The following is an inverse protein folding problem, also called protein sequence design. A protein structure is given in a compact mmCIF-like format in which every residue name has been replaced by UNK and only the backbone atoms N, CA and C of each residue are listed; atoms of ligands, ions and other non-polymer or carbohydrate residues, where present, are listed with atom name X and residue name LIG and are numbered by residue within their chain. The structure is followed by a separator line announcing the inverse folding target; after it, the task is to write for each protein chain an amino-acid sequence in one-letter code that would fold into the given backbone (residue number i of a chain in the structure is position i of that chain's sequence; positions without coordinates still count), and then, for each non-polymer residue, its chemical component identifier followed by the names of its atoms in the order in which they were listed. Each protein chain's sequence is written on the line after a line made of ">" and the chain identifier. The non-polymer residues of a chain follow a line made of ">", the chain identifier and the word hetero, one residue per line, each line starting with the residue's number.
data_IF_745086730640
#
_entry.id   IF_745086730640
#
_cell.length_a   1.000
_cell.length_b   1.000
_cell.length_c   1.000
_cell.angle_alpha   90.00
_cell.angle_beta   90.00
_cell.angle_gamma   90.00
#
_symmetry.space_group_name_H-M   'P 1'
#
loop_
_entity.id
_entity.type
_entity.pdbx_description
1 polymer ?
#
# COMPACT_ATOMS: atom_id res chain seq x y z
N UNK A 1 -15.37 19.58 -2.42
CA UNK A 1 -13.89 18.42 -2.24
C UNK A 1 -13.80 16.82 -2.20
N UNK A 2 -12.91 16.65 -2.92
CA UNK A 2 -12.69 14.79 -3.40
C UNK A 2 -11.43 14.20 -2.80
N UNK A 3 -11.73 13.05 -2.73
CA UNK A 3 -10.00 12.36 -2.32
C UNK A 3 -9.33 11.83 -3.92
N UNK A 4 -8.41 12.17 -3.86
CA UNK A 4 -7.58 11.66 -5.24
C UNK A 4 -6.79 10.04 -4.52
N UNK A 5 -7.08 9.19 -5.13
CA UNK A 5 -6.00 8.04 -5.32
C UNK A 5 -5.74 7.90 -6.59
N UNK A 6 -4.40 6.40 -6.86
CA UNK A 6 -3.85 6.11 -7.77
C UNK A 6 -3.14 6.95 -8.52
N UNK A 7 -3.13 6.92 -9.82
CA UNK A 7 -2.27 7.90 -10.74
C UNK A 7 -2.85 9.08 -10.67
N UNK A 8 -3.87 9.47 -10.87
CA UNK A 8 -4.40 10.70 -10.58
C UNK A 8 -3.81 11.57 -9.29
N UNK A 9 -3.10 11.20 -8.55
CA UNK A 9 -2.64 11.96 -7.50
C UNK A 9 -1.35 12.90 -8.57
N UNK A 10 -0.83 12.72 -9.62
CA UNK A 10 0.33 12.86 -10.05
C UNK A 10 -0.23 13.84 -11.28
N UNK A 11 -1.41 13.64 -11.63
CA UNK A 11 -1.66 14.11 -12.62
C UNK A 11 -3.10 15.30 -12.38
N UNK A 12 -3.14 15.36 -11.03
CA UNK A 12 -5.03 16.18 -10.96
C UNK A 12 -5.17 17.72 -11.18
N UNK A 13 -3.64 18.46 -11.14
CA UNK A 13 -3.19 19.67 -11.04
C UNK A 13 -3.91 20.15 -12.41
N UNK A 14 -3.56 19.35 -13.62
CA UNK A 14 -3.65 19.05 -14.68
C UNK A 14 -5.10 19.50 -15.27
N UNK A 15 -6.09 19.11 -14.58
CA UNK A 15 -7.48 19.38 -14.77
C UNK A 15 -7.86 20.30 -13.58
N UNK A 16 -7.48 21.14 -13.29
CA UNK A 16 -7.52 22.49 -12.46
C UNK A 16 -7.37 22.37 -11.09
N UNK A 17 -7.67 21.01 -10.59
CA UNK A 17 -7.71 20.93 -9.19
C UNK A 17 -6.56 21.70 -7.99
N UNK A 18 -6.51 21.62 -7.04
CA UNK A 18 -5.60 22.24 -5.85
C UNK A 18 -5.42 20.93 -4.98
N UNK A 19 -5.03 20.85 -4.07
CA UNK A 19 -4.28 19.86 -3.44
C UNK A 19 -4.54 21.02 -2.00
N UNK A 20 -5.46 21.00 -1.24
CA UNK A 20 -5.88 21.05 -0.08
C UNK A 20 -5.25 20.53 1.26
N UNK A 21 -5.44 19.07 1.16
CA UNK A 21 -4.58 18.16 2.44
C UNK A 21 -4.09 16.82 1.71
N UNK A 22 -2.55 16.81 2.18
CA UNK A 22 -1.80 15.66 1.41
C UNK A 22 -2.15 14.73 2.83
N UNK A 23 -2.84 13.01 2.77
CA UNK A 23 -2.97 12.30 4.06
C UNK A 23 -2.04 11.64 4.04
N UNK A 24 -1.14 11.37 2.90
CA UNK A 24 0.19 10.87 3.28
C UNK A 24 1.20 11.96 4.80
N UNK A 25 1.18 13.19 4.70
CA UNK A 25 1.97 14.12 5.31
C UNK A 25 1.20 14.53 6.74
N UNK A 26 0.35 14.29 6.12
CA UNK A 26 -0.62 14.32 7.84
C UNK A 26 -0.27 12.92 8.84
N UNK A 27 -0.87 11.75 8.42
CA UNK A 27 -0.45 10.77 9.11
C UNK A 27 1.51 10.71 9.40
N UNK A 28 2.16 11.24 8.69
CA UNK A 28 3.66 11.41 9.01
C UNK A 28 3.43 11.85 10.38
N UNK A 29 3.66 13.33 10.19
CA UNK A 29 3.19 14.20 11.23
C UNK A 29 2.35 13.65 12.74
N UNK A 30 1.27 12.77 12.57
CA UNK A 30 0.50 12.85 13.27
C UNK A 30 1.30 11.53 14.10
N UNK A 31 1.68 10.50 13.46
CA UNK A 31 2.07 9.27 13.45
C UNK A 31 3.78 9.36 14.35
N UNK A 32 4.40 10.44 14.41
CA UNK A 32 5.66 10.60 14.38
C UNK A 32 6.57 9.75 13.37
N UNK A 33 6.15 9.84 11.97
CA UNK A 33 6.94 9.02 11.03
C UNK A 33 6.81 7.62 10.49
N UNK A 34 5.52 7.04 11.24
CA UNK A 34 5.11 5.99 10.65
C UNK A 34 4.57 6.07 9.16
N UNK A 35 4.57 4.99 7.97
CA UNK A 35 4.68 4.75 7.36
C UNK A 35 2.94 4.39 7.01
N UNK A 36 1.98 5.13 5.63
CA UNK A 36 0.66 5.54 5.73
C UNK A 36 0.28 3.94 5.07
N UNK A 37 -0.64 3.36 5.66
CA UNK A 37 -1.34 2.12 5.62
C UNK A 37 -2.12 2.11 4.45
N UNK A 38 -1.80 2.01 3.06
CA UNK A 38 -2.92 2.24 2.11
C UNK A 38 -3.61 1.52 1.81
N UNK A 39 -2.99 0.12 1.46
CA UNK A 39 -3.34 -1.38 1.69
C UNK A 39 -2.49 -2.68 1.96
N UNK A 40 -3.13 -3.89 2.15
CA UNK A 40 -2.39 -4.29 2.38
C UNK A 40 -3.05 -6.14 2.38
N UNK A 41 -2.31 -6.76 2.02
CA UNK A 41 -3.02 -8.22 1.32
C UNK A 41 -3.32 -8.71 2.71
N UNK A 42 -5.00 -9.58 2.57
CA UNK A 42 -5.04 -10.28 3.69
C UNK A 42 -5.41 -11.71 2.91
N UNK A 43 -4.78 -12.74 3.81
CA UNK A 43 -4.95 -13.41 4.14
C UNK A 43 -6.35 -14.71 4.85
N UNK A 44 -7.41 -15.42 4.21
CA UNK A 44 -8.47 -15.77 5.44
C UNK A 44 -7.53 -17.08 6.19
N UNK A 45 -7.70 -17.08 7.58
CA UNK A 45 -7.75 -17.76 8.64
C UNK A 45 -7.47 -19.22 8.42
N UNK A 46 -8.81 -19.67 7.72
CA UNK A 46 -9.03 -21.18 7.53
C UNK A 46 -8.32 -22.14 6.75
N UNK A 47 -6.99 -20.96 5.83
CA UNK A 47 -6.14 -22.05 5.01
C UNK A 47 -5.46 -22.69 5.66
N UNK A 48 -5.30 -22.47 6.80
CA UNK A 48 -3.85 -23.08 7.74
C UNK A 48 -2.60 -22.37 7.81
N UNK A 49 -1.97 -22.51 8.88
CA UNK A 49 -0.48 -21.33 8.58
C UNK A 49 0.18 -21.89 7.79
N UNK A 50 0.88 -23.22 7.67
CA UNK A 50 1.58 -23.79 6.56
C UNK A 50 1.12 -23.07 5.11
N UNK A 51 -0.27 -23.22 4.98
CA UNK A 51 -0.50 -22.61 3.43
C UNK A 51 -0.28 -21.13 3.32
N UNK A 52 -0.71 -20.32 4.29
CA UNK A 52 -0.32 -18.74 4.51
C UNK A 52 1.17 -18.55 4.36
N UNK A 53 2.00 -19.05 5.30
CA UNK A 53 3.45 -18.64 5.14
C UNK A 53 4.09 -19.20 3.77
N UNK A 54 3.46 -20.26 3.53
CA UNK A 54 3.95 -20.82 1.73
C UNK A 54 3.73 -19.67 0.80
N UNK A 55 2.28 -19.31 0.98
CA UNK A 55 1.92 -18.19 -0.17
C UNK A 55 2.35 -16.84 0.08
N UNK A 56 2.67 -16.54 1.54
CA UNK A 56 3.71 -15.60 1.75
C UNK A 56 4.78 -15.46 1.07
N UNK A 57 5.54 -16.31 1.32
CA UNK A 57 6.96 -16.33 0.69
C UNK A 57 6.82 -16.31 -0.78
N UNK A 58 6.17 -17.02 -1.70
CA UNK A 58 5.73 -16.49 -2.90
C UNK A 58 5.32 -15.39 -3.74
N UNK A 59 4.71 -14.60 -2.70
CA UNK A 59 3.93 -13.59 -2.92
C UNK A 59 5.22 -12.17 -2.71
N UNK A 60 6.36 -12.79 -2.08
CA UNK A 60 7.01 -11.80 -1.27
C UNK A 60 8.61 -11.85 -3.14
N UNK A 61 8.69 -13.23 -3.11
CA UNK A 61 9.77 -13.72 -4.00
C UNK A 61 9.03 -13.19 -6.05
N UNK A 62 7.60 -12.94 -6.05
CA UNK A 62 7.00 -12.16 -6.89
C UNK A 62 7.31 -11.30 -7.24
N UNK A 63 7.12 -10.06 -5.92
CA UNK A 63 7.32 -8.43 -5.42
C UNK A 63 8.70 -8.44 -6.21
N UNK A 64 9.87 -9.18 -5.40
CA UNK A 64 11.01 -9.31 -5.61
C UNK A 64 11.23 -8.95 -6.95
N UNK A 65 10.99 -10.26 -7.48
CA UNK A 65 11.09 -10.53 -9.24
C UNK A 65 10.71 -9.31 -9.88
N UNK A 66 9.36 -8.92 -9.48
CA UNK A 66 9.03 -7.70 -10.27
C UNK A 66 9.55 -6.34 -10.34
N UNK A 67 10.61 -6.38 -9.11
CA UNK A 67 11.57 -5.63 -8.85
C UNK A 67 12.82 -5.14 -9.71
N UNK A 68 13.62 -6.29 -9.38
CA UNK A 68 14.92 -7.02 -10.29
C UNK A 68 14.71 -6.79 -12.10
N UNK A 69 13.15 -6.86 -12.41
CA UNK A 69 12.80 -7.09 -13.71
C UNK A 69 11.66 -6.23 -13.81
N UNK A 70 11.87 -5.08 -13.24
CA UNK A 70 11.33 -3.73 -13.41
C UNK A 70 10.60 -3.36 -14.88
N UNK A 71 11.42 -3.39 -16.02
CA UNK A 71 10.69 -3.23 -17.47
C UNK A 71 9.93 -3.83 -18.08
N UNK A 72 10.15 -5.18 -18.08
CA UNK A 72 9.23 -6.30 -18.42
C UNK A 72 8.08 -6.31 -17.24
N UNK A 73 8.36 -6.21 -15.51
CA UNK A 73 7.02 -5.69 -15.38
C UNK A 73 5.66 -4.78 -15.83
N UNK A 74 6.76 -3.65 -15.93
CA UNK A 74 6.00 -2.33 -16.41
C UNK A 74 5.51 -3.23 -17.78
N UNK A 75 6.12 -3.38 -18.92
CA UNK A 75 5.49 -3.91 -19.97
C UNK A 75 4.19 -4.69 -20.18
N UNK A 76 4.14 -5.66 -18.69
CA UNK A 76 2.76 -6.47 -18.45
C UNK A 76 2.05 -5.63 -17.82
N UNK A 77 2.43 -4.59 -17.07
CA UNK A 77 1.51 -4.22 -16.13
C UNK A 77 0.47 -2.72 -17.16
N UNK A 78 1.22 -1.98 -18.23
CA UNK A 78 0.89 -1.16 -19.03
C UNK A 78 -1.01 -1.88 -20.04
N UNK A 79 -1.24 -3.05 -19.42
CA UNK A 79 -2.16 -3.12 -20.13
C UNK A 79 -3.53 -3.17 -19.20
N UNK A 80 -2.95 -2.16 -17.95
CA UNK A 80 -4.08 -2.00 -17.03
C UNK A 80 -3.51 -0.77 -16.84
N UNK A 81 -2.67 0.09 -17.66
CA UNK A 81 -3.21 1.80 -17.13
C UNK A 81 -3.86 2.60 -18.04
N UNK A 82 -5.08 2.06 -18.44
CA UNK A 82 -6.56 2.96 -19.36
C UNK A 82 -5.82 4.26 -19.77
N UNK A 83 -4.74 3.72 -20.84
CA UNK A 83 -4.38 4.73 -21.59
C UNK A 83 -3.50 5.96 -21.07
N UNK A 84 -2.73 5.58 -19.94
CA UNK A 84 -1.96 6.50 -19.38
C UNK A 84 -0.85 6.30 -19.91
N UNK A 85 0.38 7.61 -20.19
CA UNK A 85 1.90 7.38 -20.45
C UNK A 85 2.44 5.95 -19.84
N UNK A 86 3.34 5.91 -20.17
CA UNK A 86 4.42 4.97 -19.24
C UNK A 86 4.97 5.09 -18.43
N UNK A 87 5.83 6.71 -18.57
CA UNK A 87 6.35 7.20 -17.83
C UNK A 87 5.40 7.53 -16.79
N UNK A 88 4.63 8.08 -16.39
CA UNK A 88 3.63 8.16 -15.59
C UNK A 88 3.58 6.90 -14.79
N UNK A 89 3.18 5.26 -15.37
CA UNK A 89 2.84 4.43 -14.69
C UNK A 89 3.92 3.64 -14.20
N UNK A 90 5.18 4.44 -14.11
CA UNK A 90 6.50 3.78 -14.14
C UNK A 90 6.82 4.77 -12.32
N UNK A 91 6.51 6.11 -12.43
CA UNK A 91 6.37 7.07 -11.20
C UNK A 91 5.23 6.10 -10.35
N UNK A 92 4.22 6.17 -11.03
CA UNK A 92 3.46 5.58 -9.75
C UNK A 92 4.01 4.32 -8.70
N UNK A 93 3.97 3.29 -9.72
CA UNK A 93 4.48 2.06 -9.80
C UNK A 93 5.72 1.94 -8.25
N UNK A 94 6.69 2.72 -9.33
CA UNK A 94 7.87 3.09 -7.99
C UNK A 94 7.66 3.95 -6.47
N UNK A 95 6.30 4.38 -6.38
CA UNK A 95 6.12 4.80 -5.41
C UNK A 95 5.40 3.77 -4.47
N UNK A 96 4.57 2.53 -4.88
CA UNK A 96 3.88 1.53 -4.17
C UNK A 96 4.29 0.50 -4.06
N UNK A 97 4.92 0.36 -4.75
CA UNK A 97 5.98 -1.15 -5.05
C UNK A 97 7.63 -0.94 -4.84
N UNK A 98 8.16 -1.25 -3.22
CA UNK A 98 9.29 -0.99 -2.69
C UNK A 98 9.45 -1.81 -2.07
N UNK A 99 10.86 -2.06 -0.89
CA UNK A 99 10.85 -2.96 0.57
C UNK A 99 9.77 -3.06 1.26
N UNK A 100 9.44 -1.44 1.47
CA UNK A 100 8.17 -2.22 2.40
C UNK A 100 7.22 -2.67 1.79
N UNK A 101 6.58 -2.68 0.14
CA UNK A 101 5.74 -3.66 -0.06
C UNK A 101 6.31 -5.45 0.17
N UNK A 102 7.62 -5.61 -0.16
CA UNK A 102 8.31 -6.96 0.11
C UNK A 102 8.12 -7.38 1.42
N UNK A 103 8.67 -6.48 2.14
CA UNK A 103 7.78 -6.53 4.18
C UNK A 103 8.02 -5.29 4.46
N UNK A 104 6.46 -5.44 4.88
CA UNK A 104 6.54 -3.80 5.88
C UNK A 104 7.14 -3.19 7.37
N UNK A 105 7.58 -4.38 7.62
CA UNK A 105 8.51 -4.49 9.01
C UNK A 105 7.97 -4.07 10.17
N UNK A 106 8.80 -3.52 11.20
CA UNK A 106 8.01 -3.32 12.79
C UNK A 106 7.17 -1.84 12.26
N UNK A 107 7.64 -0.72 11.42
CA UNK A 107 6.98 0.18 11.37
C UNK A 107 5.73 0.02 10.25
N UNK A 108 5.56 -0.81 9.61
CA UNK A 108 4.14 -1.38 8.89
C UNK A 108 3.13 -1.67 10.09
N UNK A 109 3.63 -2.31 10.51
CA UNK A 109 3.08 -3.44 11.72
C UNK A 109 2.70 -2.45 12.42
N UNK A 110 3.19 -1.54 13.09
CA UNK A 110 2.91 -0.57 14.19
C UNK A 110 2.18 0.58 13.53
N UNK A 111 2.26 0.59 12.45
CA UNK A 111 0.84 2.19 11.30
C UNK A 111 -0.19 1.32 11.50
N UNK A 112 -0.58 -0.21 11.15
CA UNK A 112 -1.37 -0.92 11.13
C UNK A 112 -2.35 -0.91 12.21
N UNK A 113 -1.45 -0.86 13.56
CA UNK A 113 -1.75 -0.46 14.92
C UNK A 113 -2.49 0.25 15.31
N UNK A 114 -1.67 1.67 15.06
CA UNK A 114 -1.96 2.41 15.31
C UNK A 114 -3.29 3.14 14.28
N UNK A 115 -3.35 2.65 12.92
CA UNK A 115 -4.84 2.91 12.74
C UNK A 115 -6.04 2.77 13.29
N UNK A 116 -5.85 1.30 13.37
CA UNK A 116 -6.99 0.62 14.10
C UNK A 116 -7.50 1.08 15.32
N UNK A 117 -6.28 1.53 16.32
CA UNK A 117 -6.51 2.37 17.35
C UNK A 117 -7.16 3.38 17.57
N UNK A 118 -6.83 4.65 16.48
CA UNK A 118 -7.96 5.86 16.21
C UNK A 118 -8.77 5.31 15.87
N UNK A 119 -8.80 4.75 15.27
CA UNK A 119 -10.72 4.18 14.42
C UNK A 119 -11.70 3.66 15.29
N UNK A 120 -10.82 3.09 16.58
CA UNK A 120 -11.34 1.90 17.57
C UNK A 120 -12.26 3.42 18.85
N UNK A 121 -11.02 4.32 19.06
CA UNK A 121 -11.12 5.22 19.82
C UNK A 121 -12.13 6.57 19.36
N UNK A 122 -12.55 6.39 17.96
CA UNK A 122 -13.58 7.13 17.25
C UNK A 122 -14.79 6.24 16.98
N UNK A 123 -14.64 4.81 17.39
CA UNK A 123 -15.84 4.57 16.70
C UNK A 123 -16.30 3.76 15.55
N UNK A 124 -15.14 3.57 14.89
CA UNK A 124 -15.73 3.25 13.46
C UNK A 124 -15.62 2.00 12.93
N UNK A 125 -14.92 1.12 14.00
CA UNK A 125 -14.97 -0.09 14.32
C UNK A 125 -15.62 -0.76 14.90
N UNK A 126 -16.00 -2.21 15.37
CA UNK A 126 -16.04 -2.73 16.73
C UNK A 126 -14.23 -2.95 17.84
N UNK A 127 -14.76 -3.36 18.47
CA UNK A 127 -13.38 -3.75 19.15
C UNK A 127 -13.16 -5.30 18.68
N UNK A 128 -11.79 -5.34 18.44
CA UNK A 128 -11.06 -6.43 18.19
C UNK A 128 -9.86 -6.56 18.12
N UNK A 129 -8.95 -7.51 18.31
CA UNK A 129 -7.98 -8.00 18.33
C UNK A 129 -6.91 -7.85 16.76
N UNK A 130 -5.58 -6.96 16.49
CA UNK A 130 -5.04 -7.15 15.44
C UNK A 130 -3.97 -8.61 15.37
N UNK A 131 -4.36 -9.57 14.56
CA UNK A 131 -3.80 -10.73 14.17
C UNK A 131 -2.59 -10.15 12.81
N UNK A 132 -1.78 -9.78 13.08
CA UNK A 132 -0.68 -9.89 12.27
C UNK A 132 0.15 -11.09 11.95
N UNK A 133 0.07 -11.76 10.37
CA UNK A 133 0.63 -13.68 10.23
C UNK A 133 2.22 -13.29 10.76
N UNK A 134 2.88 -13.79 11.78
CA UNK A 134 3.72 -13.47 12.11
C UNK A 134 5.53 -13.97 11.03
N UNK A 135 6.27 -12.95 10.89
CA UNK A 135 7.54 -13.64 10.24
C UNK A 135 7.77 -14.91 10.50
#
# INVERSE_FOLDING_TARGET
>A
VGLVIHETQLSYEQEGNVKILDVGEWWDKTTGGLPVPLGINVMRTDLGMDTIVKFDKYLQASIEFGIENFDDAIDYAMQYSRGKERSLIEKFVKMYVNKVTVNMGDPGEESIRQLFKLAKEKGLVPDFEISIASK
#
